data_IF_150532390455
#
_entry.id   IF_150532390455
#
_cell.length_a   1.000
_cell.length_b   1.000
_cell.length_c   1.000
_cell.angle_alpha   90.00
_cell.angle_beta   90.00
_cell.angle_gamma   90.00
#
_symmetry.space_group_name_H-M   'P 1'
#
loop_
_entity.id
_entity.type
_entity.pdbx_description
1 polymer ?
#
# COMPACT_ATOMS: atom_id res chain seq x y z
N UNK A 1 38.79 -1.82 -7.85
CA UNK A 1 37.75 -2.02 -7.50
C UNK A 1 37.36 -2.50 -9.68
N UNK A 2 37.71 -3.19 -10.08
CA UNK A 2 37.34 -3.33 -11.74
C UNK A 2 35.62 -3.20 -11.89
N UNK A 3 35.79 -2.81 -12.68
CA UNK A 3 33.59 -3.26 -13.43
C UNK A 3 33.28 -4.33 -13.28
N UNK A 4 34.49 -5.63 -13.30
CA UNK A 4 33.95 -6.86 -13.04
C UNK A 4 33.65 -7.01 -11.89
N UNK A 5 34.23 -6.96 -10.83
CA UNK A 5 34.02 -6.80 -9.41
C UNK A 5 33.10 -6.14 -9.30
N UNK A 6 32.41 -4.91 -9.22
CA UNK A 6 31.91 -3.91 -8.80
C UNK A 6 30.15 -4.58 -8.95
N UNK A 7 30.07 -5.69 -10.70
CA UNK A 7 28.68 -6.34 -11.00
C UNK A 7 28.59 -7.04 -9.55
N UNK A 8 29.78 -8.39 -9.97
CA UNK A 8 29.80 -9.37 -9.23
C UNK A 8 29.21 -9.13 -7.63
N UNK A 9 29.49 -8.18 -7.30
CA UNK A 9 28.78 -7.98 -5.79
C UNK A 9 27.65 -7.43 -5.75
N UNK A 10 26.90 -6.67 -6.95
CA UNK A 10 26.10 -6.08 -6.84
C UNK A 10 24.35 -6.93 -7.82
N UNK A 11 24.57 -7.65 -8.97
CA UNK A 11 23.53 -8.69 -9.15
C UNK A 11 23.57 -9.58 -8.24
N UNK A 12 23.48 -10.02 -7.34
CA UNK A 12 22.99 -10.93 -6.37
C UNK A 12 22.03 -10.31 -5.39
N UNK A 13 21.79 -9.06 -5.39
CA UNK A 13 21.25 -8.03 -4.84
C UNK A 13 20.00 -7.41 -5.79
N UNK A 14 20.40 -7.38 -6.63
CA UNK A 14 19.50 -7.07 -7.96
C UNK A 14 17.68 -7.54 -7.35
N UNK A 15 17.65 -9.35 -7.53
CA UNK A 15 16.05 -9.44 -7.37
C UNK A 15 15.73 -9.34 -5.84
N UNK A 16 16.64 -8.35 -4.86
CA UNK A 16 16.08 -8.06 -3.41
C UNK A 16 15.30 -6.28 -4.17
N UNK A 17 15.71 -6.00 -4.61
CA UNK A 17 15.78 -4.86 -4.70
C UNK A 17 14.28 -4.30 -5.84
N UNK A 18 14.18 -5.54 -6.84
CA UNK A 18 13.10 -5.49 -7.45
C UNK A 18 11.71 -6.38 -7.15
N UNK A 19 12.13 -6.84 -5.81
CA UNK A 19 11.03 -7.64 -5.30
C UNK A 19 10.57 -6.49 -4.36
N UNK A 20 11.13 -5.76 -3.48
CA UNK A 20 11.46 -4.40 -2.75
C UNK A 20 10.45 -3.30 -3.55
N UNK A 21 10.58 -3.26 -4.89
CA UNK A 21 9.64 -2.22 -5.51
C UNK A 21 8.46 -2.50 -6.02
N UNK A 22 8.44 -4.07 -6.67
CA UNK A 22 6.78 -4.57 -6.58
C UNK A 22 6.07 -4.38 -5.90
N UNK A 23 6.69 -5.29 -4.36
CA UNK A 23 5.58 -4.99 -2.94
C UNK A 23 5.13 -3.46 -2.75
N UNK A 24 5.82 -2.83 -2.93
CA UNK A 24 5.87 -0.77 -2.40
C UNK A 24 4.68 -0.72 -3.46
N UNK A 25 4.91 -0.88 -4.45
CA UNK A 25 3.84 -0.72 -6.58
C UNK A 25 2.65 -1.09 -6.01
N UNK A 26 2.28 -2.80 -5.33
CA UNK A 26 1.29 -3.02 -4.72
C UNK A 26 0.94 -2.53 -3.51
N UNK A 27 1.25 -1.75 -2.85
CA UNK A 27 0.62 -1.36 -1.28
C UNK A 27 0.62 0.03 -1.79
N UNK A 28 0.92 0.96 -2.76
CA UNK A 28 0.39 2.46 -3.73
C UNK A 28 -0.84 1.69 -3.89
N UNK A 29 -1.04 0.80 -4.84
CA UNK A 29 -2.37 0.16 -5.38
C UNK A 29 -3.50 0.10 -4.37
N UNK A 30 -2.95 -0.52 -3.18
CA UNK A 30 -3.54 -0.52 -2.59
C UNK A 30 -4.57 0.11 -1.46
N UNK A 31 -3.68 0.90 -1.35
CA UNK A 31 -4.14 2.48 -0.69
C UNK A 31 -4.72 3.01 -1.77
N UNK A 32 -4.52 3.34 -3.31
CA UNK A 32 -5.36 4.04 -3.98
C UNK A 32 -6.84 3.41 -3.63
N UNK A 33 -7.15 1.97 -4.17
CA UNK A 33 -7.91 1.96 -4.00
C UNK A 33 -8.80 1.51 -2.40
N UNK A 34 -7.74 1.59 -1.05
CA UNK A 34 -9.06 1.98 0.23
C UNK A 34 -8.78 2.88 0.36
N UNK A 35 -8.63 4.22 -0.20
CA UNK A 35 -9.29 5.40 -0.64
C UNK A 35 -10.35 5.86 -1.28
N UNK A 36 -10.48 4.97 -2.26
CA UNK A 36 -11.85 4.95 -3.01
C UNK A 36 -12.90 4.26 -1.97
N UNK A 37 -12.28 3.48 -1.52
CA UNK A 37 -14.09 2.69 -0.47
C UNK A 37 -14.01 3.15 0.35
N UNK A 38 -13.01 4.35 1.21
CA UNK A 38 -13.50 5.23 2.27
C UNK A 38 -14.67 6.45 1.61
N UNK A 39 -14.66 6.75 -0.23
CA UNK A 39 -15.57 7.47 -0.13
C UNK A 39 -16.64 6.87 -1.00
N UNK A 40 -16.72 5.97 -1.22
CA UNK A 40 -18.09 5.53 -1.54
C UNK A 40 -18.69 5.10 -0.41
N UNK A 41 -18.34 4.17 0.77
CA UNK A 41 -18.89 4.33 2.17
C UNK A 41 -19.60 5.21 2.52
N UNK A 42 -18.73 6.76 2.50
CA UNK A 42 -19.59 7.55 2.93
C UNK A 42 -20.42 8.29 2.03
N UNK A 43 -20.07 8.07 0.56
CA UNK A 43 -21.42 8.55 -0.10
C UNK A 43 -22.76 7.71 -0.20
N UNK A 44 -22.20 6.36 -0.18
CA UNK A 44 -23.57 5.84 0.45
C UNK A 44 -24.07 6.27 1.39
N UNK A 45 -23.42 5.95 2.70
CA UNK A 45 -24.34 6.55 4.05
C UNK A 45 -25.06 7.77 3.78
N UNK A 46 -24.41 8.92 2.55
CA UNK A 46 -25.08 10.43 2.61
C UNK A 46 -26.09 10.03 1.83
N UNK A 47 -26.11 9.30 0.47
CA UNK A 47 -27.12 9.49 -0.29
C UNK A 47 -27.65 8.24 -0.22
N UNK A 48 -27.73 7.34 -0.23
CA UNK A 48 -28.35 6.25 -0.42
C UNK A 48 -29.71 5.68 0.49
N UNK A 49 -29.69 6.48 1.32
CA UNK A 49 -30.29 5.89 2.66
C UNK A 49 -30.20 4.35 3.14
N UNK A 50 -29.35 4.27 2.56
CA UNK A 50 -28.52 2.78 2.40
C UNK A 50 -28.27 2.65 4.45
N UNK A 51 -29.00 1.86 5.06
CA UNK A 51 -28.70 1.30 6.48
C UNK A 51 -27.39 0.71 6.48
N UNK A 52 -26.36 0.96 5.78
CA UNK A 52 -25.20 0.88 5.84
C UNK A 52 -25.02 2.01 7.16
N UNK A 53 -23.87 0.57 8.13
CA UNK A 53 -23.66 0.85 9.51
C UNK A 53 -22.63 1.91 9.28
N UNK A 54 -23.33 2.98 9.90
CA UNK A 54 -21.66 4.25 10.45
C UNK A 54 -20.46 3.36 11.12
N UNK A 55 -20.70 2.35 11.14
CA UNK A 55 -19.20 1.63 11.79
C UNK A 55 -18.18 1.08 10.51
N UNK A 56 -18.88 0.97 9.26
CA UNK A 56 -18.50 0.55 8.42
C UNK A 56 -17.79 1.42 7.89
N UNK A 57 -18.25 2.75 7.56
CA UNK A 57 -16.96 3.89 7.66
C UNK A 57 -15.80 3.97 8.18
N UNK A 58 -16.08 3.75 9.78
CA UNK A 58 -14.81 3.61 10.63
C UNK A 58 -13.93 3.10 10.55
N UNK A 59 -14.42 1.62 9.85
CA UNK A 59 -13.67 0.16 9.39
C UNK A 59 -12.77 0.64 8.44
N UNK A 60 -13.49 1.55 7.29
CA UNK A 60 -12.89 1.66 5.74
C UNK A 60 -11.49 2.62 6.34
N UNK A 61 -12.16 3.73 7.53
CA UNK A 61 -10.88 4.75 7.70
C UNK A 61 -9.57 3.71 7.91
N UNK A 62 -9.97 2.93 9.32
CA UNK A 62 -9.20 2.38 9.78
C UNK A 62 -8.23 1.35 8.68
N UNK A 63 -8.84 0.68 8.21
CA UNK A 63 -7.93 0.14 6.66
C UNK A 63 -7.30 0.75 6.27
N UNK A 64 -7.51 2.18 5.52
CA UNK A 64 -6.63 2.97 5.13
C UNK A 64 -5.52 2.92 5.81
N UNK A 65 -5.62 3.82 6.83
CA UNK A 65 -4.70 4.19 8.26
C UNK A 65 -4.01 2.68 8.45
N UNK A 66 -4.09 2.13 8.23
CA UNK A 66 -2.84 0.70 8.46
C UNK A 66 -2.02 0.47 7.28
N UNK A 67 -3.25 0.15 6.08
CA UNK A 67 -2.21 -0.10 4.82
C UNK A 67 -1.06 1.69 4.47
N UNK A 68 -1.82 2.43 5.10
CA UNK A 68 -0.66 3.40 4.97
C UNK A 68 0.58 3.21 6.34
N UNK A 69 0.59 2.89 6.81
CA UNK A 69 1.39 2.38 8.24
C UNK A 69 2.19 1.19 7.08
N UNK A 70 1.55 -0.13 6.88
CA UNK A 70 2.23 -0.59 6.57
C UNK A 70 3.25 -0.42 5.29
N UNK A 71 2.86 0.71 4.33
CA UNK A 71 3.41 1.27 3.31
C UNK A 71 4.81 1.76 3.95
N UNK A 72 4.39 2.47 4.92
CA UNK A 72 6.06 3.38 5.60
C UNK A 72 6.78 2.26 5.73
N UNK A 73 6.22 1.23 6.69
CA UNK A 73 7.03 0.38 7.27
C UNK A 73 7.65 -0.84 6.62
N UNK A 74 7.12 -0.44 5.05
CA UNK A 74 7.97 -1.56 4.03
C UNK A 74 9.46 -0.65 3.78
N UNK A 75 8.71 0.51 3.49
CA UNK A 75 9.69 1.20 2.85
C UNK A 75 11.43 1.71 3.70
N UNK A 76 10.94 1.79 4.91
CA UNK A 76 11.72 1.90 6.07
C UNK A 76 12.60 0.73 6.55
N UNK A 77 11.87 -0.46 6.47
CA UNK A 77 12.90 -1.68 6.86
C UNK A 77 12.57 -2.91 6.45
N UNK A 78 11.85 -2.94 5.10
CA UNK A 78 11.88 -4.06 4.19
C UNK A 78 12.65 -3.58 3.01
#
# INVERSE_FOLDING_TARGET
MTPQEYFANIIPFVPFYIFKLLIVAGLLLHIGFSLVLVRQTKLMIAVVEAKISPFIYIISIFHLLFSAFVLIWTILFI
#
